data_IF_589821879484
#
_entry.id   IF_589821879484
#
_cell.length_a   1.000
_cell.length_b   1.000
_cell.length_c   1.000
_cell.angle_alpha   90.00
_cell.angle_beta   90.00
_cell.angle_gamma   90.00
#
_symmetry.space_group_name_H-M   'P 1'
#
loop_
_entity.id
_entity.type
_entity.pdbx_description
1 polymer ?
#
# COMPACT_ATOMS: atom_id res chain seq x y z
N UNK A 1 20.42 4.25 -1.35
CA UNK A 1 19.83 3.21 -1.94
C UNK A 1 19.42 2.07 -0.93
N UNK A 2 19.99 2.17 -0.08
CA UNK A 2 18.95 0.71 0.41
C UNK A 2 18.25 0.78 1.54
N UNK A 3 17.92 1.90 1.83
CA UNK A 3 16.51 2.29 2.47
C UNK A 3 15.24 2.31 1.85
N UNK A 4 15.06 2.97 0.72
CA UNK A 4 14.20 2.44 -0.22
C UNK A 4 13.58 1.11 -0.64
N UNK A 5 14.61 0.60 -0.60
CA UNK A 5 14.50 -0.93 -1.42
C UNK A 5 13.65 -2.00 0.12
N UNK A 6 13.90 -1.23 0.99
CA UNK A 6 13.57 -1.69 2.53
C UNK A 6 12.16 -1.21 2.46
N UNK A 7 11.85 -0.53 2.16
CA UNK A 7 10.70 0.61 2.34
C UNK A 7 9.42 -0.21 1.57
N UNK A 8 10.19 -0.49 0.38
CA UNK A 8 9.67 -1.30 -0.68
C UNK A 8 8.71 -2.04 0.10
N UNK A 9 10.06 -3.30 0.27
CA UNK A 9 9.92 -5.05 0.82
C UNK A 9 8.68 -4.81 1.94
N UNK A 10 8.94 -3.99 3.03
CA UNK A 10 8.30 -3.48 3.83
C UNK A 10 7.02 -3.50 3.48
N UNK A 11 6.62 -2.87 2.26
CA UNK A 11 4.77 -2.39 2.44
C UNK A 11 4.66 -3.90 1.85
N UNK A 12 5.29 -4.38 0.21
CA UNK A 12 4.68 -5.45 0.00
C UNK A 12 4.18 -6.75 1.09
N UNK A 13 5.26 -6.93 1.83
CA UNK A 13 4.86 -7.89 2.73
C UNK A 13 3.78 -7.40 3.65
N UNK A 14 3.48 -6.40 4.27
CA UNK A 14 2.30 -5.75 4.81
C UNK A 14 1.05 -5.35 4.38
N UNK A 15 0.94 -5.70 2.61
CA UNK A 15 0.34 -5.98 1.93
C UNK A 15 -0.46 -7.27 1.60
N UNK A 16 0.22 -8.03 1.89
CA UNK A 16 -0.15 -9.81 1.73
C UNK A 16 -0.23 -10.20 3.41
N UNK A 17 0.22 -8.80 4.17
CA UNK A 17 -0.91 -9.81 5.61
C UNK A 17 -2.21 -8.90 5.45
N UNK A 18 -2.51 -7.65 5.04
CA UNK A 18 -3.78 -6.81 4.95
C UNK A 18 -4.55 -7.76 3.92
N UNK A 19 -4.09 -8.52 2.72
CA UNK A 19 -4.72 -9.27 1.84
C UNK A 19 -5.25 -10.74 2.93
N UNK A 20 -4.54 -11.40 3.69
CA UNK A 20 -4.97 -12.81 3.92
C UNK A 20 -5.93 -12.49 5.49
N UNK A 21 -5.25 -10.85 5.88
CA UNK A 21 -6.12 -10.65 7.23
C UNK A 21 -7.78 -10.47 6.42
N UNK A 22 -7.79 -9.41 5.20
CA UNK A 22 -8.96 -9.50 4.65
C UNK A 22 -10.06 -10.70 4.56
N UNK A 23 -8.99 -11.84 3.88
CA UNK A 23 -9.46 -12.81 3.38
C UNK A 23 -10.25 -13.86 5.06
N UNK A 24 -9.36 -13.86 5.80
CA UNK A 24 -9.43 -14.03 7.36
C UNK A 24 -11.08 -13.61 7.98
N UNK A 25 -11.41 -12.02 7.74
CA UNK A 25 -12.50 -11.86 8.07
C UNK A 25 -13.22 -11.15 7.36
N UNK A 26 -13.39 -12.18 5.98
CA UNK A 26 -14.19 -12.18 5.20
C UNK A 26 -14.69 -13.47 5.47
N UNK A 27 -14.28 -14.70 5.82
CA UNK A 27 -14.50 -15.95 6.40
C UNK A 27 -15.32 -16.00 7.36
N UNK A 28 -14.72 -15.12 8.58
CA UNK A 28 -15.47 -15.10 9.67
C UNK A 28 -16.44 -14.48 9.99
N UNK A 29 -16.90 -13.07 8.93
CA UNK A 29 -18.00 -13.03 8.55
C UNK A 29 -19.51 -13.80 8.20
N UNK A 30 -19.13 -14.29 7.01
CA UNK A 30 -19.22 -15.97 6.48
C UNK A 30 -19.86 -16.87 7.66
N UNK A 31 -19.12 -16.93 8.31
CA UNK A 31 -19.15 -17.70 9.62
C UNK A 31 -20.26 -17.44 10.49
N UNK A 32 -20.12 -16.40 10.46
CA UNK A 32 -20.93 -15.68 11.83
C UNK A 32 -22.89 -15.58 11.02
N UNK A 33 -22.82 -15.50 10.09
CA UNK A 33 -24.20 -15.32 9.37
C UNK A 33 -24.63 -16.36 8.65
N UNK A 34 -23.84 -17.86 8.34
CA UNK A 34 -24.51 -18.67 8.43
C UNK A 34 -24.20 -20.30 9.56
N UNK A 35 -24.25 -19.66 10.73
CA UNK A 35 -23.99 -20.72 12.03
C UNK A 35 -23.37 -21.45 11.28
N UNK A 36 -21.88 -21.71 11.13
CA UNK A 36 -21.06 -22.79 11.03
C UNK A 36 -20.38 -23.17 11.86
N UNK A 37 -20.60 -24.73 12.38
CA UNK A 37 -19.12 -24.95 12.82
C UNK A 37 -18.10 -24.82 13.00
N UNK A 38 -16.98 -24.54 14.33
CA UNK A 38 -15.44 -24.28 14.35
C UNK A 38 -14.78 -25.66 13.07
N UNK A 39 -15.09 -26.39 12.74
CA UNK A 39 -14.24 -27.48 11.94
C UNK A 39 -14.72 -27.19 10.16
N UNK A 40 -16.04 -26.74 10.50
CA UNK A 40 -16.41 -25.75 8.57
C UNK A 40 -15.38 -24.72 8.45
N UNK A 41 -15.37 -23.84 9.29
CA UNK A 41 -14.56 -22.81 9.41
C UNK A 41 -13.17 -23.20 8.54
N UNK A 42 -12.39 -23.84 9.86
CA UNK A 42 -11.08 -24.26 9.46
C UNK A 42 -10.94 -24.91 7.69
N UNK A 43 -11.89 -26.10 7.61
CA UNK A 43 -11.95 -26.23 6.32
C UNK A 43 -12.08 -25.21 5.31
N UNK A 44 -12.74 -23.92 5.54
CA UNK A 44 -12.93 -23.12 4.68
C UNK A 44 -11.68 -22.14 4.36
N UNK A 45 -10.62 -22.26 5.38
CA UNK A 45 -10.03 -21.51 5.28
C UNK A 45 -8.82 -22.41 4.36
N UNK A 46 -8.84 -23.45 4.50
CA UNK A 46 -7.42 -24.44 3.70
C UNK A 46 -8.57 -24.44 2.46
N UNK A 47 -9.93 -24.67 2.01
CA UNK A 47 -10.63 -24.39 0.49
C UNK A 47 -9.90 -23.26 -0.28
N UNK A 48 -10.11 -22.01 0.55
CA UNK A 48 -9.61 -20.55 0.34
C UNK A 48 -8.22 -20.12 -0.25
N UNK A 49 -8.00 -20.69 0.85
CA UNK A 49 -6.26 -20.19 0.74
C UNK A 49 -5.51 -20.34 -0.21
N UNK A 50 -5.56 -21.67 -1.02
CA UNK A 50 -5.00 -21.89 -2.62
C UNK A 50 -5.24 -20.59 -3.43
N UNK A 51 -6.76 -20.90 -3.82
CA UNK A 51 -6.77 -19.95 -4.84
C UNK A 51 -6.74 -18.52 -4.81
N UNK A 52 -6.91 -18.00 -3.56
CA UNK A 52 -6.74 -16.51 -2.94
C UNK A 52 -4.73 -16.21 -3.30
N UNK A 53 -4.14 -17.16 -2.64
CA UNK A 53 -2.96 -16.78 -2.90
C UNK A 53 -2.58 -16.46 -4.18
N UNK A 54 -3.18 -17.40 -5.07
CA UNK A 54 -2.89 -16.87 -6.56
C UNK A 54 -3.11 -15.85 -6.90
N UNK A 55 -4.22 -15.32 -6.43
CA UNK A 55 -4.73 -14.52 -7.00
C UNK A 55 -4.16 -13.13 -6.58
N UNK A 56 -3.61 -13.21 -5.15
CA UNK A 56 -2.59 -11.76 -4.37
C UNK A 56 -1.35 -11.60 -5.05
N UNK A 57 -0.99 -12.79 -5.44
CA UNK A 57 0.49 -12.78 -6.50
C UNK A 57 0.00 -11.72 -7.50
N UNK A 58 -1.26 -12.09 -8.80
CA UNK A 58 -1.74 -11.10 -9.43
C UNK A 58 -1.83 -9.66 -9.18
N UNK A 59 -2.07 -9.54 -8.00
CA UNK A 59 -2.79 -8.50 -7.17
C UNK A 59 -0.94 -7.61 -7.11
N UNK A 60 -0.61 -8.19 -6.56
CA UNK A 60 0.91 -7.50 -6.33
C UNK A 60 1.62 -6.98 -7.84
N UNK A 61 1.65 -7.57 -8.31
CA UNK A 61 1.89 -7.93 -9.83
C UNK A 61 1.09 -6.16 -10.42
N UNK A 62 0.16 -6.47 -10.48
CA UNK A 62 -0.76 -5.04 -10.88
C UNK A 62 -0.32 -3.92 -10.55
N UNK A 63 -0.26 -3.94 -8.85
CA UNK A 63 0.23 -2.44 -7.64
C UNK A 63 1.73 -2.04 -8.76
N UNK A 64 2.44 -3.24 -8.94
CA UNK A 64 3.88 -3.04 -8.97
C UNK A 64 3.61 -2.00 -10.42
N UNK A 65 3.25 -2.64 -11.30
CA UNK A 65 3.09 -2.06 -13.08
C UNK A 65 2.08 -1.06 -12.65
N UNK A 66 1.00 -1.04 -12.22
CA UNK A 66 0.40 0.49 -11.99
C UNK A 66 1.55 1.48 -11.09
N UNK A 67 2.77 1.49 -10.83
CA UNK A 67 3.82 1.85 -10.10
C UNK A 67 3.45 2.48 -8.41
N UNK A 68 2.64 1.58 -8.22
CA UNK A 68 1.93 1.93 -6.79
C UNK A 68 3.14 1.57 -5.49
N UNK A 69 4.58 1.19 -6.24
CA UNK A 69 5.61 0.80 -5.32
C UNK A 69 6.23 2.11 -5.44
N UNK A 70 6.10 3.15 -6.39
CA UNK A 70 7.08 3.90 -6.74
C UNK A 70 7.11 5.48 -5.17
N UNK A 71 8.37 5.34 -4.79
CA UNK A 71 8.24 6.23 -3.73
C UNK A 71 7.68 7.91 -4.15
N UNK A 72 8.12 8.12 -5.62
CA UNK A 72 7.98 9.52 -5.65
C UNK A 72 6.71 9.74 -6.11
N UNK A 73 6.04 8.90 -6.13
CA UNK A 73 4.31 9.06 -6.51
C UNK A 73 3.64 9.01 -5.62
N UNK A 74 4.38 8.51 -3.91
CA UNK A 74 3.58 8.62 -3.17
C UNK A 74 3.12 10.24 -2.44
N UNK A 75 4.23 11.01 -3.07
CA UNK A 75 3.80 12.76 -2.72
C UNK A 75 2.71 13.42 -3.15
N UNK A 76 2.06 12.67 -4.00
CA UNK A 76 0.90 13.33 -4.81
C UNK A 76 -0.18 12.47 -3.64
N UNK A 77 -0.47 12.30 -3.06
CA UNK A 77 -1.55 11.87 -2.13
C UNK A 77 -3.04 11.66 -3.30
N UNK A 78 -3.61 12.69 -3.93
CA UNK A 78 -4.76 12.57 -4.84
C UNK A 78 -4.44 11.49 -5.81
N UNK A 79 -3.55 11.56 -6.79
CA UNK A 79 -2.88 10.83 -7.69
C UNK A 79 -2.92 9.59 -7.39
N UNK A 80 -2.08 9.51 -6.33
CA UNK A 80 -2.11 8.35 -5.50
C UNK A 80 -2.98 6.95 -5.42
N UNK A 81 -4.35 7.75 -5.00
CA UNK A 81 -5.32 7.15 -4.26
C UNK A 81 -6.14 6.96 -5.95
N UNK A 82 -6.44 7.75 -6.65
CA UNK A 82 -7.24 7.56 -7.70
C UNK A 82 -6.20 6.13 -8.77
N UNK A 83 -5.01 6.03 -8.99
CA UNK A 83 -4.35 5.08 -9.40
C UNK A 83 -4.44 3.78 -8.43
N UNK A 84 -4.39 3.72 -7.29
CA UNK A 84 -4.45 2.53 -6.12
C UNK A 84 -6.17 2.35 -6.61
N UNK A 85 -7.37 3.00 -7.03
CA UNK A 85 -8.39 2.46 -6.75
C UNK A 85 -8.47 1.73 -8.19
N UNK A 86 -8.04 2.51 -8.94
CA UNK A 86 -8.11 1.77 -10.79
C UNK A 86 -7.56 0.72 -11.25
N UNK A 87 -6.26 0.36 -10.26
CA UNK A 87 -5.67 -0.73 -9.88
C UNK A 87 -5.80 -1.97 -9.31
N UNK A 88 -6.53 -1.48 -8.07
CA UNK A 88 -7.77 -2.18 -7.52
C UNK A 88 -8.99 -3.00 -8.63
N UNK A 89 -9.63 -1.87 -8.97
CA UNK A 89 -10.83 -2.73 -9.73
C UNK A 89 -10.51 -3.02 -10.83
N UNK A 90 -8.62 -3.07 -11.43
CA UNK A 90 -8.73 -4.52 -12.34
C UNK A 90 -8.34 -5.56 -11.88
N UNK A 91 -7.92 -5.51 -10.42
CA UNK A 91 -7.81 -6.54 -9.44
C UNK A 91 -9.06 -7.52 -9.18
N UNK A 92 -10.04 -6.68 -9.13
CA UNK A 92 -11.56 -7.22 -8.67
C UNK A 92 -11.67 -8.41 -10.62
N UNK A 93 -11.32 -6.97 -11.53
CA UNK A 93 -12.05 -7.71 -12.44
C UNK A 93 -11.14 -9.26 -12.36
N UNK A 94 -9.98 -9.40 -12.55
CA UNK A 94 -8.85 -10.42 -12.94
C UNK A 94 -9.41 -11.55 -11.59
N UNK A 95 -10.03 -11.05 -10.54
CA UNK A 95 -10.40 -12.23 -9.63
C UNK A 95 -11.34 -12.71 -10.02
N UNK A 96 -12.30 -11.88 -10.36
CA UNK A 96 -13.81 -12.30 -11.17
C UNK A 96 -13.45 -13.36 -12.13
N UNK A 97 -12.51 -13.29 -12.81
CA UNK A 97 -12.74 -13.87 -14.31
C UNK A 97 -11.87 -15.01 -13.77
N UNK A 98 -10.86 -14.93 -12.87
CA UNK A 98 -10.09 -16.13 -12.28
C UNK A 98 -11.20 -17.25 -11.58
N UNK A 99 -12.05 -16.45 -11.15
CA UNK A 99 -13.26 -17.91 -10.30
C UNK A 99 -14.21 -18.21 -11.34
N UNK A 100 -14.36 -17.39 -12.55
CA UNK A 100 -15.32 -17.43 -13.33
C UNK A 100 -14.82 -18.98 -14.32
N UNK A 101 -13.36 -18.76 -14.94
CA UNK A 101 -12.98 -19.34 -15.96
C UNK A 101 -12.54 -20.73 -15.71
N UNK A 102 -12.17 -20.64 -13.94
CA UNK A 102 -11.23 -21.47 -13.81
C UNK A 102 -11.87 -22.38 -12.47
N UNK A 103 -13.14 -23.48 -13.09
CA UNK A 103 -13.75 -23.93 -12.09
C UNK A 103 -12.76 -25.38 -11.04
N UNK A 104 -11.81 -25.49 -11.50
CA UNK A 104 -11.09 -26.40 -10.47
C UNK A 104 -10.75 -26.36 -9.16
N UNK A 105 -11.11 -25.29 -8.58
CA UNK A 105 -11.44 -25.30 -7.01
C UNK A 105 -12.44 -25.21 -6.83
N UNK A 106 -13.74 -26.19 -7.22
CA UNK A 106 -15.10 -26.25 -6.56
C UNK A 106 -15.60 -24.75 -6.02
N UNK A 107 -15.24 -24.51 -5.85
CA UNK A 107 -15.70 -22.86 -4.76
C UNK A 107 -16.36 -22.17 -5.52
N UNK A 108 -17.48 -21.71 -5.52
CA UNK A 108 -18.35 -20.48 -6.41
C UNK A 108 -18.12 -19.33 -5.18
N UNK A 109 -16.77 -18.98 -4.80
CA UNK A 109 -16.79 -17.93 -3.86
C UNK A 109 -17.62 -16.25 -4.32
N UNK A 110 -18.95 -16.48 -5.15
CA UNK A 110 -19.88 -15.26 -5.48
C UNK A 110 -19.49 -14.11 -3.82
N UNK A 111 -20.55 -14.68 -3.22
CA UNK A 111 -20.26 -13.80 -1.90
C UNK A 111 -19.02 -13.64 -1.50
N UNK A 112 -18.08 -14.43 -0.83
CA UNK A 112 -17.27 -14.48 -0.37
C UNK A 112 -16.03 -13.42 -1.24
N UNK A 113 -16.04 -13.75 -2.46
CA UNK A 113 -15.50 -12.85 -3.10
C UNK A 113 -15.33 -11.35 -3.20
N UNK A 114 -16.83 -10.96 -3.28
CA UNK A 114 -17.42 -9.69 -2.98
C UNK A 114 -17.47 -9.00 -1.51
N UNK A 115 -17.54 -9.55 -0.59
CA UNK A 115 -17.24 -9.03 0.81
C UNK A 115 -15.36 -8.79 0.84
N UNK A 116 -14.69 -9.83 0.62
CA UNK A 116 -13.09 -9.63 0.44
C UNK A 116 -12.76 -8.60 -0.38
N UNK A 117 -13.12 -8.48 -1.53
CA UNK A 117 -13.04 -7.00 -2.09
C UNK A 117 -13.39 -6.04 -1.79
N UNK A 118 -14.53 -5.70 -0.81
CA UNK A 118 -15.20 -4.79 -0.23
C UNK A 118 -14.05 -4.57 1.29
N UNK A 119 -13.73 -5.26 1.86
CA UNK A 119 -13.10 -5.70 2.88
C UNK A 119 -10.98 -5.14 2.53
N UNK A 120 -10.69 -5.58 1.35
CA UNK A 120 -9.62 -5.33 1.22
C UNK A 120 -9.26 -3.99 0.68
N UNK A 121 -10.46 -3.33 -0.49
CA UNK A 121 -9.62 -2.09 -0.57
C UNK A 121 -9.46 -0.84 0.55
N UNK A 122 -10.67 -1.29 2.27
CA UNK A 122 -10.57 -0.25 2.77
C UNK A 122 -10.02 -0.19 3.84
N UNK A 123 -9.42 -1.72 3.54
CA UNK A 123 -8.11 -2.06 4.61
C UNK A 123 -6.84 -1.64 3.94
N UNK A 124 -6.17 -1.85 2.45
CA UNK A 124 -6.25 -1.22 1.96
C UNK A 124 -5.33 0.46 1.57
N UNK A 125 -6.67 1.08 1.56
CA UNK A 125 -6.80 2.68 1.67
C UNK A 125 -6.26 3.14 3.14
N UNK A 126 -6.62 2.57 4.25
CA UNK A 126 -6.01 2.66 5.89
C UNK A 126 -4.79 2.40 5.89
N UNK A 127 -4.74 1.24 5.39
CA UNK A 127 -3.41 0.85 5.61
C UNK A 127 -2.17 1.81 4.83
N UNK A 128 -2.54 1.74 3.59
CA UNK A 128 -1.31 2.75 2.71
C UNK A 128 -1.52 4.33 3.56
N UNK A 129 -2.32 4.68 4.37
CA UNK A 129 -1.99 6.05 5.09
C UNK A 129 -1.70 5.92 6.17
N UNK A 130 -1.45 4.81 6.73
CA UNK A 130 -0.72 4.22 7.87
C UNK A 130 0.27 4.51 7.89
N UNK A 131 0.89 3.66 6.52
CA UNK A 131 2.17 3.38 6.79
C UNK A 131 2.64 4.93 5.67
N UNK A 132 2.40 5.45 5.01
CA UNK A 132 3.15 6.39 4.08
C UNK A 132 3.15 7.81 5.60
N UNK A 133 2.70 8.10 6.43
CA UNK A 133 2.57 8.60 7.32
C UNK A 133 3.68 8.33 8.51
N UNK A 134 3.42 7.12 8.85
CA UNK A 134 5.15 5.89 9.45
C UNK A 134 6.13 6.26 8.54
N UNK A 135 6.29 5.60 8.07
CA UNK A 135 7.64 5.44 6.58
C UNK A 135 8.06 7.12 6.41
N UNK A 136 7.35 8.25 6.19
CA UNK A 136 7.65 9.71 5.89
C UNK A 136 8.40 10.17 7.53
N UNK A 137 8.00 9.42 8.33
CA UNK A 137 8.39 10.01 9.87
C UNK A 137 9.81 9.04 10.47
N UNK A 138 9.74 7.49 9.72
CA UNK A 138 10.89 6.28 10.17
C UNK A 138 12.01 6.68 9.29
N UNK A 139 11.78 7.33 7.90
CA UNK A 139 13.05 7.19 7.16
C UNK A 139 13.19 8.47 6.40
N UNK A 140 13.82 9.82 7.42
CA UNK A 140 14.25 10.76 6.60
C UNK A 140 15.47 10.62 5.82
N UNK A 141 15.31 11.82 4.75
CA UNK A 141 16.70 11.83 3.83
C UNK A 141 16.65 13.45 4.52
N UNK A 142 18.15 13.19 5.16
CA UNK A 142 19.05 14.61 5.86
C UNK A 142 19.25 15.15 4.13
N UNK A 143 18.97 16.45 4.54
CA UNK A 143 19.01 17.38 3.41
C UNK A 143 20.13 18.48 3.41
N UNK A 144 21.55 18.66 3.31
CA UNK A 144 22.06 19.86 3.31
C UNK A 144 21.84 20.85 2.05
N UNK A 145 21.80 22.39 2.23
CA UNK A 145 21.95 23.37 1.23
C UNK A 145 23.03 24.03 1.22
N UNK A 146 23.89 24.37 0.16
CA UNK A 146 24.92 24.92 -0.16
C UNK A 146 24.02 26.57 -0.74
N UNK A 147 25.04 27.70 0.12
CA UNK A 147 24.26 28.85 0.32
C UNK A 147 23.12 29.13 1.16
N UNK A 148 22.70 30.84 1.17
CA UNK A 148 21.53 31.34 2.24
C UNK A 148 21.13 31.84 0.93
N UNK A 149 20.01 31.44 -0.12
CA UNK A 149 19.22 32.67 -0.70
C UNK A 149 17.67 32.41 0.70
N UNK A 150 16.92 33.25 -0.25
CA UNK A 150 16.22 33.01 0.41
C UNK A 150 14.77 32.41 -0.34
N UNK A 151 14.66 31.93 -1.69
CA UNK A 151 14.66 30.14 -1.71
C UNK A 151 14.63 29.40 -1.02
N UNK A 152 15.83 29.41 -0.68
CA UNK A 152 16.09 28.04 0.99
C UNK A 152 15.34 28.01 1.85
N UNK A 153 14.94 29.45 2.82
CA UNK A 153 14.42 29.63 3.62
C UNK A 153 13.25 29.32 3.59
N UNK A 154 12.91 29.34 2.28
CA UNK A 154 11.10 28.97 2.24
C UNK A 154 10.67 27.71 2.01
N UNK A 155 11.73 26.93 0.78
CA UNK A 155 12.24 25.31 1.09
C UNK A 155 12.10 24.80 2.31
N UNK A 156 13.39 24.81 3.34
CA UNK A 156 13.45 24.54 4.13
C UNK A 156 11.92 24.81 5.23
N UNK A 157 10.97 26.09 5.66
CA UNK A 157 9.79 26.16 6.13
C UNK A 157 8.71 25.63 5.48
N UNK A 158 8.49 25.07 3.83
CA UNK A 158 7.85 24.05 3.27
C UNK A 158 8.34 22.49 3.60
N UNK A 159 9.39 22.23 3.59
CA UNK A 159 9.77 20.84 4.30
C UNK A 159 9.70 20.47 5.68
N UNK A 160 9.78 21.50 6.64
CA UNK A 160 9.10 21.59 7.95
C UNK A 160 7.90 21.32 8.08
N UNK A 161 6.80 21.92 7.30
CA UNK A 161 5.86 22.03 7.10
C UNK A 161 5.06 20.42 6.64
N UNK A 162 5.64 19.73 5.99
CA UNK A 162 4.86 18.76 4.82
C UNK A 162 6.54 17.50 5.46
N UNK A 163 6.15 17.59 6.22
CA UNK A 163 7.24 16.00 7.10
C UNK A 163 6.70 14.74 6.50
N UNK A 164 5.84 14.37 5.76
CA UNK A 164 5.44 13.28 4.76
C UNK A 164 6.22 13.11 3.53
N UNK A 165 6.68 14.33 3.39
CA UNK A 165 7.86 14.42 2.07
C UNK A 165 8.86 13.27 2.76
N UNK A 166 9.56 13.02 3.26
CA UNK A 166 10.83 12.18 4.15
C UNK A 166 11.76 13.04 4.19
N UNK A 167 11.48 14.03 3.95
CA UNK A 167 13.20 14.76 3.81
C UNK A 167 13.33 15.91 5.46
N UNK A 168 14.48 16.29 5.71
CA UNK A 168 14.89 16.90 6.99
C UNK A 168 15.97 17.79 6.40
N UNK A 169 15.98 19.00 6.99
CA UNK A 169 17.19 19.99 6.71
C UNK A 169 18.08 19.69 7.62
N UNK A 170 19.19 19.34 7.17
CA UNK A 170 20.33 18.55 8.23
C UNK A 170 21.12 20.51 8.57
N UNK A 171 21.27 20.85 7.81
CA UNK A 171 22.20 21.74 7.76
C UNK A 171 22.19 22.91 6.35
N UNK A 172 22.25 24.51 6.49
CA UNK A 172 22.82 24.93 5.34
C UNK A 172 24.32 25.54 5.62
N UNK A 173 25.10 25.36 4.43
CA UNK A 173 26.45 25.84 4.71
C UNK A 173 26.15 27.04 3.76
N UNK A 174 26.40 27.95 4.42
CA UNK A 174 26.71 28.95 3.54
C UNK A 174 28.63 29.24 3.68
N UNK A 175 28.94 29.57 1.70
CA UNK A 175 30.52 29.99 1.65
C UNK A 175 30.61 31.35 2.38
N UNK A 176 31.58 31.11 3.64
CA UNK A 176 32.00 32.23 4.03
C UNK A 176 32.54 33.39 3.12
N UNK A 177 32.48 33.11 2.06
CA UNK A 177 32.60 34.24 0.97
C UNK A 177 31.52 34.92 -0.36
N UNK A 178 30.68 35.23 -0.27
CA UNK A 178 29.48 35.57 -1.25
C UNK A 178 29.94 37.11 -0.90
N UNK A 179 30.74 38.26 -1.98
CA UNK A 179 30.53 39.60 -1.66
C UNK A 179 28.79 39.90 -2.08
N UNK A 180 28.40 40.40 -1.22
CA UNK A 180 27.25 41.37 -1.29
C UNK A 180 27.60 41.81 -2.65
N UNK A 181 26.41 41.75 -3.84
CA UNK A 181 26.28 42.61 -5.05
C UNK A 181 25.00 43.34 -4.81
#
# INVERSE_FOLDING_TARGET
MWQKRLKIFLLIISEVVVFYLALGITLVIRYIIIDYTPATLFNSLNLHFTPFSIIFIFWLIVFWAAGLYDITKLRNEELFYKTLIVAFLINAVLAISFFYFIPYFIITPKINLFIDLVLTLAMLYFWRQYFNRWAGKAFKINLVFLGACSEIIELKEFLNHNPQLGYRVAGILAPDNVPEL
#
